data_IF_313328781649
#
_entry.id   IF_313328781649
#
_cell.length_a   1.000
_cell.length_b   1.000
_cell.length_c   1.000
_cell.angle_alpha   90.00
_cell.angle_beta   90.00
_cell.angle_gamma   90.00
#
_symmetry.space_group_name_H-M   'P 1'
#
loop_
_entity.id
_entity.type
_entity.pdbx_description
1 polymer ?
#
# COMPACT_ATOMS: atom_id res chain seq x y z
N UNK A 1 -9.13 -1.33 -21.39
CA UNK A 1 -8.42 0.23 -21.32
C UNK A 1 -9.03 0.99 -22.41
N UNK A 2 -8.25 0.70 -23.88
CA UNK A 2 -8.04 1.19 -25.03
C UNK A 2 -9.80 1.58 -25.26
N UNK A 3 -10.48 0.93 -25.54
CA UNK A 3 -12.06 1.52 -25.33
C UNK A 3 -12.68 2.13 -24.96
N UNK A 4 -12.36 2.96 -23.25
CA UNK A 4 -12.32 3.82 -22.32
C UNK A 4 -11.82 5.43 -22.76
N UNK A 5 -10.11 5.26 -22.97
CA UNK A 5 -9.78 6.19 -23.56
C UNK A 5 -10.52 6.59 -24.73
N UNK A 6 -10.70 6.07 -26.05
CA UNK A 6 -11.05 6.06 -27.00
C UNK A 6 -12.67 7.25 -27.00
N UNK A 7 -13.32 6.27 -25.85
CA UNK A 7 -14.56 6.93 -25.50
C UNK A 7 -14.77 8.39 -24.84
N UNK A 8 -13.46 8.69 -24.05
CA UNK A 8 -12.84 9.39 -23.20
C UNK A 8 -12.90 11.11 -24.70
N UNK A 9 -11.66 10.48 -24.68
CA UNK A 9 -11.12 11.15 -26.51
C UNK A 9 -12.03 11.88 -27.15
N UNK A 10 -13.32 11.04 -27.60
CA UNK A 10 -14.32 11.47 -28.34
C UNK A 10 -15.51 12.36 -27.90
N UNK A 11 -15.28 12.22 -26.35
CA UNK A 11 -16.12 13.71 -25.52
C UNK A 11 -15.39 14.78 -25.75
N UNK A 12 -14.05 14.84 -25.77
CA UNK A 12 -13.06 16.09 -25.85
C UNK A 12 -11.93 15.77 -24.73
N UNK A 13 -11.91 14.77 -23.66
CA UNK A 13 -10.91 14.52 -22.95
C UNK A 13 -9.24 14.50 -23.19
N UNK A 14 -8.75 15.22 -23.27
CA UNK A 14 -6.99 15.51 -23.81
C UNK A 14 -6.46 14.60 -22.26
N UNK A 15 -5.72 13.52 -23.08
CA UNK A 15 -4.70 12.98 -22.42
C UNK A 15 -3.48 13.60 -22.46
N UNK A 16 -2.50 13.93 -21.50
CA UNK A 16 -1.28 14.34 -21.47
C UNK A 16 -0.57 13.24 -20.53
N UNK A 17 0.15 12.89 -21.51
CA UNK A 17 1.12 11.51 -20.36
C UNK A 17 2.51 11.79 -20.76
N UNK A 18 3.09 11.74 -19.80
CA UNK A 18 5.12 12.29 -19.55
C UNK A 18 4.88 13.25 -19.22
N UNK A 19 3.99 13.95 -18.52
CA UNK A 19 3.61 15.50 -18.23
C UNK A 19 3.37 15.57 -16.70
N UNK A 20 4.54 16.41 -15.69
CA UNK A 20 4.39 16.68 -14.64
C UNK A 20 3.64 18.35 -14.35
N UNK A 21 2.39 18.37 -13.91
CA UNK A 21 1.58 19.48 -13.86
C UNK A 21 2.52 20.17 -12.77
N UNK A 22 2.23 21.68 -12.53
CA UNK A 22 2.63 22.24 -11.72
C UNK A 22 1.51 23.13 -11.72
N UNK A 23 0.90 23.80 -10.51
CA UNK A 23 -0.12 25.08 -9.94
C UNK A 23 -0.01 26.37 -10.96
N UNK A 24 1.28 26.63 -11.81
CA UNK A 24 1.91 27.38 -12.50
C UNK A 24 0.75 27.16 -13.82
N UNK A 25 1.45 25.58 -14.62
CA UNK A 25 0.91 25.46 -15.57
C UNK A 25 -0.56 25.06 -15.53
N UNK A 26 -1.13 25.28 -14.61
CA UNK A 26 -2.62 24.72 -14.70
C UNK A 26 -3.30 26.11 -13.92
N UNK A 27 -2.85 27.03 -13.88
CA UNK A 27 -3.34 28.22 -13.25
C UNK A 27 -4.76 28.93 -14.11
N UNK A 28 -4.78 28.78 -15.04
CA UNK A 28 -6.27 28.97 -16.25
C UNK A 28 -7.04 27.99 -16.45
N UNK A 29 -6.91 27.25 -16.03
CA UNK A 29 -7.91 25.98 -15.39
C UNK A 29 -9.19 26.80 -14.93
N UNK A 30 -10.20 25.97 -14.98
CA UNK A 30 -10.82 26.73 -14.40
C UNK A 30 -11.38 26.14 -12.82
N UNK A 31 -10.76 24.53 -12.93
CA UNK A 31 -10.66 23.94 -11.56
C UNK A 31 -9.76 22.64 -11.68
N UNK A 32 -8.68 22.52 -10.64
CA UNK A 32 -7.72 21.14 -10.99
C UNK A 32 -8.09 20.32 -9.61
N UNK A 33 -8.39 19.34 -10.15
CA UNK A 33 -8.74 17.47 -9.15
C UNK A 33 -7.47 17.05 -9.11
N UNK A 34 -7.08 17.07 -7.84
CA UNK A 34 -6.02 16.31 -7.66
C UNK A 34 -6.28 14.64 -7.71
N UNK A 35 -6.37 13.79 -8.19
CA UNK A 35 -6.33 12.68 -8.08
C UNK A 35 -4.86 11.37 -8.17
N UNK A 36 -4.47 11.80 -7.43
CA UNK A 36 -2.84 11.61 -7.80
C UNK A 36 -2.42 10.02 -6.69
N UNK A 37 -3.22 9.79 -6.56
CA UNK A 37 -3.51 8.47 -5.12
C UNK A 37 -2.34 8.55 -4.44
N UNK A 38 -2.15 6.86 -3.45
CA UNK A 38 -0.84 7.28 -2.72
C UNK A 38 0.53 6.78 -3.08
N UNK A 39 1.18 7.15 -3.09
CA UNK A 39 3.00 7.27 -3.73
C UNK A 39 3.77 6.99 -2.82
N UNK A 40 3.93 7.42 -1.62
CA UNK A 40 4.29 7.65 -0.45
C UNK A 40 4.18 5.79 0.13
N UNK A 41 5.14 5.12 -0.08
CA UNK A 41 4.91 3.78 0.53
C UNK A 41 5.68 3.69 1.78
N UNK A 42 5.15 3.08 3.08
CA UNK A 42 5.48 2.97 4.61
C UNK A 42 6.80 2.25 4.20
N UNK A 43 8.20 2.30 5.31
CA UNK A 43 9.13 1.66 5.63
C UNK A 43 9.04 1.40 6.78
N UNK A 44 9.49 0.25 7.06
CA UNK A 44 9.82 -0.05 8.82
C UNK A 44 10.89 0.23 9.36
N UNK A 45 10.93 0.50 9.85
CA UNK A 45 12.61 0.90 11.06
C UNK A 45 12.87 -0.25 11.77
N UNK A 46 14.02 -0.80 11.14
CA UNK A 46 15.09 -2.38 11.53
C UNK A 46 16.22 -1.32 11.65
N UNK A 47 16.73 -2.37 12.97
CA UNK A 47 17.98 -2.26 13.01
C UNK A 47 18.82 -3.40 11.93
N UNK A 48 19.67 -2.87 10.81
CA UNK A 48 20.48 -3.14 11.09
C UNK A 48 20.61 -2.91 9.10
N UNK A 49 19.45 -2.54 8.91
CA UNK A 49 18.46 -2.06 7.44
C UNK A 49 19.02 -0.89 6.62
N UNK A 50 19.40 0.38 7.49
CA UNK A 50 20.44 1.58 6.90
C UNK A 50 20.72 1.39 6.00
N UNK A 51 21.62 0.24 5.40
CA UNK A 51 22.36 0.11 4.11
C UNK A 51 22.29 -1.32 3.82
N UNK A 52 21.36 -1.96 4.24
CA UNK A 52 21.13 -3.35 3.73
C UNK A 52 20.51 -3.30 2.34
N UNK A 53 21.41 -4.34 1.19
CA UNK A 53 21.33 -4.37 -0.08
C UNK A 53 19.69 -5.78 0.15
N UNK A 54 19.00 -6.01 -1.02
CA UNK A 54 18.10 -6.46 -0.90
C UNK A 54 16.40 -6.92 -0.08
N UNK A 55 16.52 -5.21 0.31
CA UNK A 55 15.18 -4.57 1.21
C UNK A 55 14.13 -3.85 0.05
N UNK A 56 13.49 -4.37 -0.28
CA UNK A 56 12.48 -3.72 -1.19
C UNK A 56 10.73 -3.52 -0.82
N UNK A 57 10.65 -2.29 -1.41
CA UNK A 57 9.40 -1.39 -0.82
C UNK A 57 8.65 -3.05 -2.25
N UNK A 58 7.67 -3.15 -1.96
CA UNK A 58 6.63 -3.98 -2.49
C UNK A 58 5.95 -3.29 -4.17
N UNK A 59 6.09 -2.25 -4.04
CA UNK A 59 5.66 -1.75 -5.51
C UNK A 59 6.84 -1.38 -6.28
N UNK A 60 8.26 -1.57 -5.58
CA UNK A 60 9.11 -1.12 -6.65
C UNK A 60 9.51 -2.77 -6.97
N UNK A 61 9.68 -4.26 -5.84
CA UNK A 61 9.47 -5.08 -6.17
C UNK A 61 8.38 -5.88 -7.04
N UNK A 62 7.02 -5.51 -7.17
CA UNK A 62 6.24 -5.68 -8.37
C UNK A 62 6.42 -4.97 -9.64
N UNK A 63 7.18 -3.64 -9.58
CA UNK A 63 7.42 -3.15 -10.49
C UNK A 63 8.87 -3.77 -11.67
N UNK A 64 9.46 -4.85 -10.94
CA UNK A 64 10.49 -5.70 -11.60
C UNK A 64 12.33 -5.17 -10.71
N UNK A 65 11.94 -4.68 -9.60
CA UNK A 65 13.35 -4.21 -8.79
C UNK A 65 13.78 -5.77 -8.33
N UNK A 66 14.97 -5.98 -8.17
CA UNK A 66 15.36 -7.30 -7.31
C UNK A 66 14.66 -8.33 -8.10
N UNK A 67 14.87 -9.92 -7.19
CA UNK A 67 14.66 -11.15 -8.10
C UNK A 67 14.66 -12.03 -6.88
N UNK A 68 13.56 -12.63 -6.91
CA UNK A 68 13.56 -13.89 -5.59
C UNK A 68 14.30 -15.03 -6.20
N UNK A 69 14.98 -15.15 -7.07
CA UNK A 69 15.59 -16.56 -7.68
C UNK A 69 16.98 -17.40 -6.62
N UNK A 70 16.16 -18.39 -6.26
CA UNK A 70 16.93 -19.63 -5.36
C UNK A 70 17.27 -18.41 -3.97
N UNK A 71 17.02 -17.27 -3.66
CA UNK A 71 16.89 -17.01 -2.52
C UNK A 71 15.30 -17.31 -1.36
N UNK A 72 15.91 -17.34 -0.02
CA UNK A 72 14.46 -17.30 0.73
C UNK A 72 14.17 -15.67 1.33
N UNK A 73 13.14 -15.85 0.84
CA UNK A 73 12.34 -14.54 0.76
C UNK A 73 11.40 -14.30 2.06
N UNK A 74 11.38 -12.97 2.61
CA UNK A 74 10.60 -12.73 3.59
C UNK A 74 9.71 -11.30 2.75
N UNK A 75 8.35 -11.34 3.21
CA UNK A 75 6.99 -10.62 2.59
C UNK A 75 6.83 -9.76 4.12
N UNK A 76 6.40 -8.53 4.39
CA UNK A 76 5.85 -7.81 5.22
C UNK A 76 4.87 -7.36 4.75
N UNK A 77 3.44 -7.91 4.99
CA UNK A 77 2.40 -7.24 5.20
C UNK A 77 1.79 -8.85 4.73
N UNK A 78 0.54 -9.02 5.10
CA UNK A 78 -0.36 -9.96 4.48
C UNK A 78 -1.64 -9.49 3.77
N UNK A 79 -1.68 -8.26 3.43
CA UNK A 79 -2.86 -7.83 2.13
C UNK A 79 -2.17 -8.33 0.89
N UNK A 80 -3.55 -7.50 -0.08
CA UNK A 80 -3.25 -7.94 -1.79
C UNK A 80 -1.84 -7.85 -1.97
N UNK A 81 -1.26 -6.56 -1.78
CA UNK A 81 -0.34 -6.47 -2.04
C UNK A 81 0.66 -7.50 -1.59
N UNK A 82 1.14 -7.58 -0.32
CA UNK A 82 1.85 -8.68 0.03
C UNK A 82 1.38 -9.96 -0.68
N UNK A 83 0.36 -10.68 -1.20
CA UNK A 83 -0.06 -12.10 -1.65
C UNK A 83 0.43 -11.77 -2.95
N UNK A 84 0.40 -10.57 -3.96
CA UNK A 84 0.80 -10.30 -5.28
C UNK A 84 2.92 -10.55 -5.28
N UNK A 85 2.87 -10.09 -4.14
CA UNK A 85 4.64 -10.10 -3.45
C UNK A 85 5.00 -11.75 -3.54
N UNK A 86 4.17 -12.58 -2.87
CA UNK A 86 4.31 -14.22 -2.79
C UNK A 86 4.11 -14.74 -4.06
N UNK A 87 2.97 -14.43 -5.31
CA UNK A 87 2.93 -15.19 -6.22
C UNK A 87 3.98 -15.10 -7.23
N UNK A 88 4.63 -13.55 -7.02
CA UNK A 88 5.62 -13.01 -8.04
C UNK A 88 7.07 -13.94 -7.68
N UNK A 89 7.62 -13.75 -6.52
CA UNK A 89 8.56 -14.85 -5.45
C UNK A 89 8.47 -16.33 -6.13
N UNK A 90 6.96 -16.88 -6.15
CA UNK A 90 7.16 -18.10 -6.58
C UNK A 90 7.29 -18.44 -8.03
N UNK A 91 7.05 -17.21 -8.86
CA UNK A 91 6.60 -17.18 -10.66
C UNK A 91 8.47 -16.96 -10.86
N UNK A 92 8.96 -16.07 -10.15
CA UNK A 92 10.75 -16.21 -9.95
C UNK A 92 11.48 -17.67 -10.00
N UNK A 93 11.28 -17.95 -8.87
CA UNK A 93 11.96 -19.43 -8.60
C UNK A 93 12.46 -19.53 -7.15
N UNK A 94 11.72 -18.69 -6.27
CA UNK A 94 11.93 -18.63 -4.79
C UNK A 94 12.36 -19.67 -4.36
N UNK A 95 13.27 -20.25 -3.12
CA UNK A 95 13.91 -21.18 -2.51
C UNK A 95 13.11 -21.26 -1.34
N UNK A 96 12.22 -20.44 -0.80
CA UNK A 96 11.17 -20.66 0.28
C UNK A 96 10.47 -19.46 0.19
N UNK A 97 9.40 -19.07 0.81
CA UNK A 97 8.90 -17.73 0.89
C UNK A 97 8.27 -17.76 2.78
N UNK A 98 8.23 -16.59 3.09
CA UNK A 98 7.52 -16.35 4.69
C UNK A 98 6.72 -15.08 4.38
N UNK A 99 5.44 -14.91 4.34
CA UNK A 99 4.55 -13.69 4.54
C UNK A 99 4.27 -13.37 6.35
N UNK A 100 4.90 -12.08 6.77
CA UNK A 100 4.45 -11.79 7.98
C UNK A 100 3.53 -11.10 8.41
N UNK A 101 2.45 -11.23 9.13
CA UNK A 101 1.14 -10.37 9.46
C UNK A 101 1.61 -10.29 10.91
N UNK A 102 1.37 -8.70 11.01
CA UNK A 102 0.91 -8.12 12.24
C UNK A 102 -0.14 -8.73 12.78
N UNK A 103 -1.13 -8.67 12.04
CA UNK A 103 -2.56 -9.13 12.98
C UNK A 103 -2.65 -10.71 12.93
N UNK A 104 -3.40 -10.87 14.15
CA UNK A 104 -4.09 -12.17 14.34
C UNK A 104 -4.76 -13.11 13.31
N UNK A 105 -4.67 -14.21 13.01
CA UNK A 105 -5.54 -15.26 11.93
C UNK A 105 -6.85 -14.82 11.99
N UNK A 106 -7.39 -14.38 11.03
CA UNK A 106 -9.32 -14.04 11.10
C UNK A 106 -9.41 -15.61 10.60
N UNK A 107 -10.08 -16.37 11.95
CA UNK A 107 -10.25 -17.63 11.95
C UNK A 107 -11.81 -17.74 11.66
N UNK A 108 -12.82 -16.55 11.86
CA UNK A 108 -14.04 -16.66 11.49
C UNK A 108 -14.40 -15.57 10.87
N UNK A 109 -15.64 -15.80 9.62
CA UNK A 109 -15.57 -14.69 9.15
C UNK A 109 -16.26 -13.27 9.87
N UNK A 110 -15.28 -12.03 9.53
CA UNK A 110 -16.13 -10.97 10.17
C UNK A 110 -16.94 -10.18 9.26
N UNK A 111 -18.49 -10.09 9.05
CA UNK A 111 -19.17 -9.28 8.41
C UNK A 111 -19.32 -8.10 8.83
N UNK A 112 -18.58 -7.21 8.39
CA UNK A 112 -18.49 -5.47 8.27
C UNK A 112 -19.34 -5.30 7.41
N UNK A 113 -20.58 -4.69 7.88
CA UNK A 113 -21.69 -4.23 7.23
C UNK A 113 -21.13 -2.84 6.33
N UNK A 114 -21.25 -2.80 5.13
CA UNK A 114 -20.90 -1.31 4.40
C UNK A 114 -22.30 -1.16 3.53
N UNK A 115 -22.74 -0.59 3.51
CA UNK A 115 -23.69 0.25 2.90
C UNK A 115 -23.74 -0.15 0.99
N UNK A 116 -22.04 -0.12 0.55
CA UNK A 116 -21.62 -0.19 -0.55
C UNK A 116 -21.47 -1.48 -0.96
N UNK A 117 -21.04 -2.09 -0.07
CA UNK A 117 -20.72 -3.86 -0.56
C UNK A 117 -21.03 -4.72 1.05
N UNK A 118 -21.24 -5.62 0.86
CA UNK A 118 -20.88 -6.68 2.02
C UNK A 118 -19.61 -7.34 1.62
N UNK A 119 -18.91 -7.19 2.19
CA UNK A 119 -17.54 -7.93 2.33
C UNK A 119 -16.81 -8.58 3.65
N UNK A 120 -17.16 -9.43 3.45
CA UNK A 120 -16.96 -10.71 5.18
C UNK A 120 -15.17 -10.17 5.36
N UNK A 121 -15.05 -9.38 6.77
CA UNK A 121 -13.41 -9.64 6.95
C UNK A 121 -12.98 -11.08 7.06
N UNK A 122 -12.60 -11.36 5.76
CA UNK A 122 -11.93 -12.77 6.31
C UNK A 122 -10.19 -12.60 5.44
N UNK A 123 -9.51 -13.61 6.08
CA UNK A 123 -8.28 -14.29 6.13
C UNK A 123 -8.43 -13.98 4.37
N UNK A 124 -7.84 -13.14 3.80
CA UNK A 124 -7.00 -12.94 2.19
C UNK A 124 -6.35 -14.50 2.03
N UNK A 125 -6.61 -15.92 1.92
CA UNK A 125 -6.46 -16.74 1.25
C UNK A 125 -6.34 -16.73 -0.20
N UNK A 126 -5.92 -16.47 -1.01
CA UNK A 126 -6.28 -16.18 -2.66
C UNK A 126 -4.87 -17.14 -3.55
N UNK A 127 -5.05 -16.97 -4.60
CA UNK A 127 -4.54 -17.85 -5.70
C UNK A 127 -3.04 -17.91 -5.36
N UNK A 128 -2.44 -16.80 -4.69
CA UNK A 128 -0.95 -17.02 -4.70
C UNK A 128 -0.47 -17.60 -3.23
N UNK A 129 -1.69 -17.93 -2.34
CA UNK A 129 -1.22 -18.65 -1.30
C UNK A 129 -1.88 -20.09 -1.33
N UNK A 130 -2.71 -20.49 -2.66
CA UNK A 130 -2.91 -21.62 -3.22
C UNK A 130 -1.30 -22.20 -3.99
N UNK A 131 -0.83 -21.14 -4.66
CA UNK A 131 -0.30 -21.24 -5.60
C UNK A 131 1.44 -21.77 -4.73
N UNK A 132 1.51 -21.47 -3.40
CA UNK A 132 2.41 -21.47 -2.31
C UNK A 132 2.57 -22.63 -2.09
N UNK A 133 1.14 -23.00 -1.27
CA UNK A 133 0.16 -24.37 -0.93
C UNK A 133 0.72 -25.65 -1.96
N UNK A 134 0.44 -25.33 -3.32
CA UNK A 134 1.11 -26.15 -4.24
C UNK A 134 2.69 -26.24 -4.31
N UNK A 135 3.09 -25.79 -4.13
CA UNK A 135 4.39 -25.76 -4.22
C UNK A 135 5.54 -26.31 -3.34
N UNK A 136 4.86 -25.50 -1.42
CA UNK A 136 5.66 -26.07 -0.53
C UNK A 136 5.48 -26.33 0.23
N UNK A 137 3.61 -26.78 0.33
CA UNK A 137 3.32 -27.96 0.91
C UNK A 137 2.53 -27.15 2.43
N UNK A 138 2.67 -25.68 2.50
CA UNK A 138 2.56 -25.26 4.08
C UNK A 138 1.98 -23.61 3.60
N UNK A 139 0.85 -22.99 4.55
CA UNK A 139 0.89 -21.73 4.73
C UNK A 139 2.38 -20.91 4.73
N UNK A 140 2.19 -19.91 3.71
CA UNK A 140 3.02 -18.90 3.98
C UNK A 140 3.44 -18.21 5.23
N UNK A 141 2.29 -18.21 5.79
CA UNK A 141 2.34 -17.01 6.99
C UNK A 141 2.65 -17.47 8.17
N UNK A 142 3.37 -16.06 8.66
CA UNK A 142 3.33 -16.19 10.33
C UNK A 142 2.61 -14.92 10.32
N UNK A 143 1.84 -14.99 11.81
CA UNK A 143 0.59 -14.64 12.35
C UNK A 143 1.11 -13.44 13.48
N UNK A 144 0.73 -12.24 13.38
CA UNK A 144 1.10 -11.45 14.94
C UNK A 144 2.55 -11.90 15.20
N UNK A 145 3.62 -10.86 14.08
CA UNK A 145 4.52 -11.10 14.06
C UNK A 145 5.32 -9.97 13.38
N UNK A 146 6.03 -9.38 13.82
CA UNK A 146 6.88 -8.31 12.91
C UNK A 146 8.26 -7.89 12.78
N UNK A 147 9.04 -7.58 12.11
CA UNK A 147 10.52 -7.51 11.70
C UNK A 147 11.42 -6.62 12.58
N UNK A 148 12.08 -6.74 13.12
CA UNK A 148 12.63 -5.44 14.52
C UNK A 148 14.07 -5.45 13.94
N UNK A 149 15.12 -6.20 13.52
CA UNK A 149 16.25 -6.34 12.53
C UNK A 149 16.98 -7.28 12.00
N UNK A 150 17.27 -6.58 11.08
CA UNK A 150 17.94 -7.73 9.96
C UNK A 150 19.96 -7.53 9.92
N UNK A 151 20.29 -9.16 9.54
CA UNK A 151 21.44 -9.51 9.67
C UNK A 151 21.88 -9.30 8.33
N UNK A 152 23.18 -8.67 8.02
CA UNK A 152 23.98 -8.84 6.38
C UNK A 152 25.38 -9.34 6.15
N UNK A 153 25.38 -9.83 5.32
CA UNK A 153 27.35 -10.11 5.39
C UNK A 153 28.13 -9.12 4.92
N UNK A 154 29.85 -9.40 4.92
CA UNK A 154 30.43 -8.23 4.51
C UNK A 154 30.24 -7.82 3.51
N UNK A 155 29.32 -7.86 2.49
CA UNK A 155 28.95 -6.92 1.36
C UNK A 155 28.23 -5.76 1.41
N UNK A 156 27.35 -5.83 2.59
CA UNK A 156 26.08 -5.46 3.33
C UNK A 156 24.82 -6.59 2.51
N UNK A 157 24.72 -7.62 1.96
CA UNK A 157 24.04 -8.13 1.59
C UNK A 157 22.82 -8.79 2.83
N UNK A 158 21.75 -8.88 2.87
CA UNK A 158 20.69 -9.60 3.79
C UNK A 158 21.03 -10.98 3.66
N UNK A 159 21.06 -11.06 4.83
CA UNK A 159 21.17 -12.85 4.95
C UNK A 159 20.20 -13.80 6.02
N UNK A 160 20.01 -12.64 6.98
CA UNK A 160 18.51 -12.72 8.08
C UNK A 160 17.39 -11.72 8.18
N UNK A 161 16.45 -12.01 8.68
CA UNK A 161 15.61 -11.54 9.43
C UNK A 161 15.05 -11.76 11.00
N UNK A 162 15.21 -10.79 11.87
CA UNK A 162 14.74 -10.89 13.55
C UNK A 162 13.49 -10.56 13.58
N UNK A 163 12.62 -11.72 13.51
CA UNK A 163 11.19 -11.44 14.38
C UNK A 163 11.01 -11.40 15.64
N UNK A 164 10.02 -10.64 16.16
CA UNK A 164 9.33 -10.68 17.14
C UNK A 164 7.56 -11.31 17.36
N UNK A 165 7.41 -12.02 18.32
CA UNK A 165 5.92 -12.12 18.17
C UNK A 165 4.74 -11.11 19.26
N UNK A 166 3.49 -10.84 18.21
CA UNK A 166 2.94 -9.65 18.92
C UNK A 166 1.89 -10.46 19.51
N UNK A 167 1.33 -9.77 20.59
CA UNK A 167 0.19 -10.21 21.36
C UNK A 167 -0.85 -8.59 20.94
N UNK A 168 -2.33 -9.24 20.64
CA UNK A 168 -2.96 -8.25 20.61
C UNK A 168 -3.31 -7.57 22.02
N UNK A 169 -3.62 -6.43 21.92
CA UNK A 169 -4.76 -5.87 23.25
C UNK A 169 -5.28 -4.81 23.11
N UNK A 170 -5.89 -4.06 23.94
CA UNK A 170 -6.75 -3.16 23.72
C UNK A 170 -6.49 -1.77 24.63
N UNK A 171 -5.66 -0.84 24.19
CA UNK A 171 -6.10 0.72 25.38
C UNK A 171 -7.40 1.00 26.23
N UNK A 172 -6.62 2.34 26.58
CA UNK A 172 -8.04 2.62 27.71
C UNK A 172 -9.56 2.93 26.61
N UNK A 173 -9.05 3.85 25.57
CA UNK A 173 -10.11 4.38 24.70
C UNK A 173 -10.48 3.03 23.64
N UNK A 174 -10.16 1.47 23.86
CA UNK A 174 -10.31 0.50 23.39
C UNK A 174 -10.13 0.84 21.48
N UNK A 175 -8.82 1.30 21.48
CA UNK A 175 -8.01 1.47 20.14
C UNK A 175 -7.28 -0.27 20.17
N UNK A 176 -7.32 -0.60 19.76
CA UNK A 176 -6.36 -2.26 19.06
C UNK A 176 -4.89 -1.59 19.25
N UNK A 177 -4.50 -2.29 20.71
CA UNK A 177 -2.49 -2.16 20.57
C UNK A 177 -2.18 -3.58 20.20
N UNK A 178 -0.61 -3.52 19.95
CA UNK A 178 0.05 -4.43 19.62
C UNK A 178 1.31 -4.48 20.50
N UNK A 179 1.95 -5.97 21.22
CA UNK A 179 3.00 -5.71 22.44
C UNK A 179 3.66 -6.77 21.76
N UNK A 180 5.16 -5.95 21.87
CA UNK A 180 5.54 -7.06 22.14
C UNK A 180 6.15 -8.39 22.65
N UNK A 181 6.45 -9.56 22.75
CA UNK A 181 5.91 -10.50 23.81
C UNK A 181 7.42 -10.93 23.94
N UNK A 182 8.33 -10.68 25.30
CA UNK A 182 9.61 -10.89 25.41
C UNK A 182 10.01 -12.33 25.26
N UNK A 183 11.53 -12.71 24.50
CA UNK A 183 11.45 -13.93 24.18
C UNK A 183 11.01 -14.80 23.54
N UNK A 184 10.28 -14.14 22.60
CA UNK A 184 9.47 -14.98 21.18
C UNK A 184 10.70 -14.74 19.86
N UNK A 185 11.68 -13.73 20.23
CA UNK A 185 12.61 -13.70 18.98
C UNK A 185 12.75 -15.13 18.51
N UNK A 186 12.56 -14.65 16.80
CA UNK A 186 13.40 -15.94 15.87
C UNK A 186 14.07 -15.57 14.81
N UNK A 187 14.95 -15.96 14.27
CA UNK A 187 15.67 -15.72 13.42
C UNK A 187 15.29 -16.29 11.97
N UNK A 188 15.11 -15.79 10.72
CA UNK A 188 14.38 -16.37 9.72
C UNK A 188 15.45 -16.14 8.60
N UNK A 189 16.01 -17.15 7.71
CA UNK A 189 16.99 -16.86 6.29
C UNK A 189 16.22 -15.57 5.60
N UNK A 190 16.70 -15.12 5.22
CA UNK A 190 16.40 -14.35 4.63
C UNK A 190 17.53 -13.42 3.31
N UNK A 191 17.26 -13.60 2.03
CA UNK A 191 18.01 -13.15 1.19
C UNK A 191 17.51 -12.10 -0.13
N UNK A 192 16.26 -11.86 0.29
CA UNK A 192 15.27 -10.73 -0.35
C UNK A 192 14.10 -10.42 0.45
N UNK A 193 14.24 -8.93 1.26
CA UNK A 193 13.09 -8.83 2.25
C UNK A 193 11.93 -7.96 1.47
N UNK A 194 10.60 -8.73 1.21
CA UNK A 194 10.18 -7.04 0.54
C UNK A 194 9.23 -6.52 1.23
N UNK A 195 8.40 -5.29 1.76
CA UNK A 195 7.84 -4.41 2.32
C UNK A 195 6.69 -4.35 1.77
N UNK A 196 5.54 -4.39 2.32
CA UNK A 196 4.40 -4.51 1.78
C UNK A 196 3.31 -3.51 3.15
N UNK A 197 3.98 -2.58 3.73
CA UNK A 197 3.13 -2.33 4.58
C UNK A 197 1.93 -1.55 4.42
N UNK A 198 2.09 -0.56 3.05
CA UNK A 198 0.74 -0.05 3.07
C UNK A 198 1.49 1.22 2.57
N UNK A 199 0.95 2.45 2.33
CA UNK A 199 1.18 3.88 2.25
C UNK A 199 0.58 4.86 3.04
N UNK A 200 1.43 6.02 2.97
CA UNK A 200 1.06 7.41 4.17
C UNK A 200 0.96 8.22 2.88
N UNK A 201 0.06 8.05 2.54
CA UNK A 201 -0.80 8.90 1.65
C UNK A 201 0.23 9.48 0.08
N UNK A 202 -0.35 10.68 -0.68
CA UNK A 202 0.61 11.01 -1.69
C UNK A 202 1.77 11.00 -1.48
N UNK A 203 2.95 11.53 -2.88
CA UNK A 203 4.35 12.07 -2.53
C UNK A 203 3.71 13.31 -2.16
N UNK A 204 5.03 13.63 -1.20
CA UNK A 204 4.50 14.75 -0.16
C UNK A 204 5.03 16.05 -2.00
N UNK A 205 5.69 16.07 -2.69
CA UNK A 205 5.60 16.74 -3.53
C UNK A 205 4.71 16.84 -4.37
N UNK A 206 3.55 16.30 -4.59
CA UNK A 206 2.31 16.33 -5.27
C UNK A 206 1.32 17.39 -4.29
N UNK A 207 1.04 17.18 -3.22
CA UNK A 207 1.04 18.22 -2.13
C UNK A 207 1.76 19.82 -2.19
N UNK A 208 2.91 19.72 -2.07
CA UNK A 208 3.77 20.76 -1.79
C UNK A 208 3.47 21.89 -3.55
N UNK A 209 3.54 21.11 -4.54
CA UNK A 209 3.48 21.62 -6.26
C UNK A 209 1.98 22.45 -6.41
N UNK A 210 1.07 21.86 -5.42
CA UNK A 210 -0.17 22.68 -5.36
C UNK A 210 -0.22 23.48 -3.86
N UNK A 211 0.38 23.59 -3.28
CA UNK A 211 0.25 24.57 -1.38
C UNK A 211 -0.98 23.89 -1.11
N UNK A 212 -0.88 22.28 -1.34
CA UNK A 212 -2.96 21.81 -0.50
C UNK A 212 -1.95 21.53 1.17
N UNK A 213 -2.92 21.27 1.94
CA UNK A 213 -3.28 20.99 3.30
C UNK A 213 -3.16 19.16 3.02
N UNK A 214 -2.51 18.88 4.01
CA UNK A 214 -2.51 17.72 4.42
C UNK A 214 -2.79 17.39 5.92
N UNK A 215 -4.05 16.15 6.24
CA UNK A 215 -4.22 15.57 7.59
C UNK A 215 -2.92 15.08 8.28
N UNK A 216 -3.21 14.68 9.62
CA UNK A 216 -2.23 13.90 10.20
C UNK A 216 -2.18 12.41 9.68
N UNK A 217 -2.79 11.80 8.95
CA UNK A 217 -2.58 10.79 7.61
C UNK A 217 -1.59 11.00 6.76
N UNK A 218 -1.14 12.15 6.68
CA UNK A 218 -0.64 12.79 5.26
C UNK A 218 -1.63 12.41 4.49
N UNK A 219 -2.65 12.22 4.02
CA UNK A 219 -3.68 12.50 3.10
C UNK A 219 -3.99 13.88 2.67
N UNK A 220 -4.44 14.26 1.57
CA UNK A 220 -4.81 16.07 0.86
C UNK A 220 -6.19 15.60 1.95
N UNK A 221 -6.01 17.47 2.82
CA UNK A 221 -6.83 17.67 3.57
C UNK A 221 -8.47 18.65 2.88
N UNK A 222 -9.78 18.12 2.59
CA UNK A 222 -10.29 18.66 2.46
C UNK A 222 -11.87 18.89 2.85
N UNK A 223 -12.48 19.78 2.74
CA UNK A 223 -14.27 20.17 2.47
C UNK A 223 -14.89 19.55 1.82
N UNK A 224 -15.36 18.83 1.80
CA UNK A 224 -16.46 18.52 0.50
C UNK A 224 -15.50 18.37 -0.74
N UNK A 225 -14.68 17.24 -0.73
CA UNK A 225 -13.35 17.53 -2.28
C UNK A 225 -12.85 18.90 -2.23
N UNK A 226 -13.02 19.89 -1.81
CA UNK A 226 -12.21 21.10 -2.01
C UNK A 226 -11.28 21.21 -0.99
N UNK A 227 -10.06 21.65 -1.33
CA UNK A 227 -8.58 22.14 -0.74
C UNK A 227 -8.78 23.02 0.02
N UNK A 228 -7.98 23.55 0.80
CA UNK A 228 -7.71 25.20 1.09
C UNK A 228 -6.98 25.81 -0.13
N UNK A 229 -6.85 25.19 -1.25
CA UNK A 229 -6.51 26.61 -2.20
C UNK A 229 -7.21 26.19 -3.04
N UNK A 230 -8.47 27.90 -3.56
CA UNK A 230 -9.25 27.86 -4.34
C UNK A 230 -9.08 26.80 -5.62
N UNK A 231 -10.49 26.76 -6.14
CA UNK A 231 -10.51 25.54 -7.42
C UNK A 231 -9.45 24.49 -7.64
N UNK A 232 -9.16 24.15 -6.27
CA UNK A 232 -8.38 22.86 -6.37
C UNK A 232 -9.67 21.56 -5.42
N UNK A 233 -9.28 21.00 -5.95
CA UNK A 233 -10.15 19.82 -5.09
C UNK A 233 -8.78 18.05 -5.06
N UNK A 234 -9.58 17.75 -4.39
CA UNK A 234 -8.88 16.21 -4.79
C UNK A 234 -10.09 14.98 -4.15
N UNK A 235 -9.52 13.44 -4.87
CA UNK A 235 -10.38 12.49 -5.16
C UNK A 235 -10.08 11.35 -5.04
N UNK A 236 -9.91 10.01 -4.67
CA UNK A 236 -9.37 8.70 -4.64
C UNK A 236 -8.03 8.51 -3.14
N UNK A 237 -7.14 8.07 -3.62
CA UNK A 237 -7.01 7.23 -2.18
C UNK A 237 -5.74 8.39 -1.88
N UNK A 238 -5.56 9.43 -2.83
CA UNK A 238 -4.59 10.81 -1.91
C UNK A 238 -5.42 11.71 -0.97
N UNK A 239 -7.23 11.17 -1.09
CA UNK A 239 -7.94 12.12 -0.34
C UNK A 239 -8.16 11.17 1.43
N UNK A 240 -8.41 9.88 0.79
CA UNK A 240 -9.03 8.66 1.81
C UNK A 240 -8.50 7.55 2.27
N UNK A 241 -7.25 7.95 1.24
CA UNK A 241 -5.92 6.64 1.69
C UNK A 241 -6.48 5.64 1.06
N UNK A 242 -5.47 4.79 0.60
CA UNK A 242 -5.67 3.69 -0.29
C UNK A 242 -6.66 2.44 0.15
N UNK A 243 -7.29 2.26 -1.08
CA UNK A 243 -8.47 1.23 -1.17
C UNK A 243 -8.78 0.64 -2.43
N UNK A 244 -9.90 0.06 -2.25
CA UNK A 244 -10.16 -0.47 -3.65
C UNK A 244 -10.80 0.04 -4.22
N UNK A 245 -10.28 -0.06 -5.92
CA UNK A 245 -10.33 0.78 -7.54
C UNK A 245 -11.91 1.45 -7.18
N UNK A 246 -13.11 0.48 -6.91
CA UNK A 246 -14.62 0.72 -6.82
C UNK A 246 -14.20 1.92 -6.03
N UNK A 247 -13.54 2.57 -4.86
CA UNK A 247 -13.85 3.35 -4.04
C UNK A 247 -13.77 4.82 -4.89
N UNK A 248 -12.10 4.57 -5.44
CA UNK A 248 -11.97 5.74 -5.91
C UNK A 248 -12.50 5.36 -6.76
N UNK A 249 -13.15 5.44 -7.50
CA UNK A 249 -14.14 5.76 -9.05
C UNK A 249 -15.26 6.17 -8.36
N UNK A 250 -15.99 6.16 -7.19
CA UNK A 250 -17.19 6.49 -6.57
C UNK A 250 -16.65 8.12 -6.14
N UNK A 251 -15.36 7.76 -5.27
CA UNK A 251 -14.86 9.48 -4.61
C UNK A 251 -14.95 10.11 -6.11
N UNK A 252 -13.96 9.93 -7.15
CA UNK A 252 -13.95 10.49 -8.22
C UNK A 252 -15.70 10.79 -8.84
N UNK A 253 -16.52 10.48 -8.94
CA UNK A 253 -17.56 10.84 -10.21
C UNK A 253 -18.46 11.69 -8.19
N UNK A 254 -18.07 11.99 -7.02
CA UNK A 254 -18.73 12.39 -6.59
C UNK A 254 -18.03 13.76 -6.10
N UNK A 255 -16.64 13.82 -6.59
CA UNK A 255 -15.45 15.11 -7.02
C UNK A 255 -16.31 15.76 -8.13
N UNK A 256 -16.24 15.19 -9.04
CA UNK A 256 -17.25 15.92 -10.12
C UNK A 256 -17.91 16.24 -10.47
N UNK A 257 -19.09 16.05 -9.05
CA UNK A 257 -20.13 16.91 -8.89
C UNK A 257 -20.00 17.89 -7.95
N UNK A 258 -18.85 17.77 -6.91
CA UNK A 258 -18.46 19.19 -6.43
C UNK A 258 -18.03 20.23 -7.10
N UNK A 259 -17.40 19.47 -8.44
CA UNK A 259 -16.53 20.63 -9.18
C UNK A 259 -17.46 21.12 -10.27
N UNK A 260 -18.68 20.28 -10.62
CA UNK A 260 -19.80 20.80 -11.19
C UNK A 260 -20.22 22.25 -10.77
N UNK A 261 -20.89 21.83 -9.42
CA UNK A 261 -21.45 22.94 -8.67
C UNK A 261 -20.69 23.81 -8.36
N UNK A 262 -19.60 23.94 -8.37
CA UNK A 262 -18.38 25.03 -7.95
C UNK A 262 -18.36 25.90 -9.34
N UNK A 263 -18.29 25.13 -10.62
CA UNK A 263 -18.35 26.14 -12.04
C UNK A 263 -19.22 26.22 -12.04
N UNK A 264 -20.97 26.32 -11.39
CA UNK A 264 -22.12 27.16 -11.69
C UNK A 264 -22.45 28.15 -10.95
N UNK A 265 -21.41 28.39 -9.52
CA UNK A 265 -21.16 29.88 -8.95
C UNK A 265 -21.08 30.61 -9.91
#
# INVERSE_FOLDING_TARGET
LDRKIDAMTRMGIAFMTGVVPTAESLKNYDAVVLAVGTGNARMLKMEGAEHAQGIHKAVDYLSGEGTAAGKDVVIIGGGDTGNDCVGTAIRQGAKSITQIEMLPQVTKPQVIYNPLYEQPKEQKFDSSQEEHWTKFLKDPHIYQATVKAVDTDEAGNITAVHLVHLEKGYDEHNRMTLTEIPGSEEVLPCGLLVIAAGFLGPKAEAAEAFGVETTARSNIADTNYATNVTKVFACGDCRTGQSLVVKAMVDGRECGKAVDAFLKQ
#
